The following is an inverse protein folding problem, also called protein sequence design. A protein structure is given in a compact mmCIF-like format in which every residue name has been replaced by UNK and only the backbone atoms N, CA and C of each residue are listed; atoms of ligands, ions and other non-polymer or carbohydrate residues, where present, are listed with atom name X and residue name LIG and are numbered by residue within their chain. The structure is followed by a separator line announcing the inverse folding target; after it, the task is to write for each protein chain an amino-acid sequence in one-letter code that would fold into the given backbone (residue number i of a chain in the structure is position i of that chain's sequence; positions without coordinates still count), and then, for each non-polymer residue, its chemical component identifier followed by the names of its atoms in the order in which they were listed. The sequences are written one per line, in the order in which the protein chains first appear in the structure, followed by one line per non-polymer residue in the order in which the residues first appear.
data_IF_531895642389
#
_entry.id   IF_531895642389
#
_cell.length_a   1.000
_cell.length_b   1.000
_cell.length_c   1.000
_cell.angle_alpha   90.00
_cell.angle_beta   90.00
_cell.angle_gamma   90.00
#
_symmetry.space_group_name_H-M   'P 1'
#
loop_
_entity.id
_entity.type
_entity.pdbx_description
1 polymer ?
#
# COMPACT_ATOMS: atom_id res chain seq x y z
N UNK A 1 -28.01 1.41 7.38
CA UNK A 1 -26.79 1.61 8.12
C UNK A 1 -25.54 0.97 7.55
N UNK A 2 -25.55 -0.42 7.14
CA UNK A 2 -24.10 -0.71 6.68
C UNK A 2 -23.16 -0.13 5.07
N UNK A 3 -24.10 0.37 4.45
CA UNK A 3 -23.57 1.44 3.23
C UNK A 3 -22.66 2.08 3.52
N UNK A 4 -22.66 3.06 4.89
CA UNK A 4 -21.90 4.28 5.43
C UNK A 4 -20.54 3.65 6.13
N UNK A 5 -20.57 2.31 7.08
CA UNK A 5 -19.72 2.27 7.03
C UNK A 5 -18.65 1.41 6.10
N UNK A 6 -19.12 0.59 4.84
CA UNK A 6 -18.93 -0.06 3.89
C UNK A 6 -17.97 1.01 3.37
N UNK A 7 -18.92 2.28 2.91
CA UNK A 7 -18.03 3.60 2.14
C UNK A 7 -16.57 4.00 2.62
N UNK A 8 -16.33 4.15 4.71
CA UNK A 8 -15.39 4.31 5.30
C UNK A 8 -14.38 3.34 4.83
N UNK A 9 -14.98 2.07 4.82
CA UNK A 9 -13.55 0.72 4.76
C UNK A 9 -13.14 0.67 3.21
N UNK A 10 -13.93 1.41 2.39
CA UNK A 10 -13.35 1.41 0.96
C UNK A 10 -12.33 2.81 0.78
N UNK A 11 -12.74 3.26 2.03
CA UNK A 11 -11.85 4.90 1.87
C UNK A 11 -10.07 4.11 2.15
N UNK A 12 -10.41 3.78 3.26
CA UNK A 12 -9.35 2.96 4.20
C UNK A 12 -8.67 2.20 3.28
N UNK A 13 -9.42 0.83 2.69
CA UNK A 13 -8.58 -0.21 1.93
C UNK A 13 -8.16 0.63 0.48
N UNK A 14 -8.60 1.70 0.24
CA UNK A 14 -8.02 2.56 -1.24
C UNK A 14 -7.00 2.93 -0.99
N UNK A 15 -6.51 3.83 0.65
CA UNK A 15 -5.16 4.47 0.94
C UNK A 15 -4.15 3.63 1.75
N UNK A 16 -4.71 2.66 2.35
CA UNK A 16 -3.76 2.06 3.22
C UNK A 16 -3.10 0.42 2.20
N UNK A 17 -4.16 0.12 1.52
CA UNK A 17 -3.78 -1.34 0.83
C UNK A 17 -2.45 -1.29 -0.16
N UNK A 18 -2.39 -0.37 -1.02
CA UNK A 18 -1.39 -0.55 -1.96
C UNK A 18 -0.39 0.40 -0.78
N UNK A 19 -0.16 0.75 -0.01
CA UNK A 19 0.89 1.12 0.77
C UNK A 19 1.19 0.23 1.34
N UNK A 20 0.47 -0.66 1.65
CA UNK A 20 1.39 -2.18 2.84
C UNK A 20 1.38 -3.05 1.85
N UNK A 21 0.80 -3.21 0.80
CA UNK A 21 1.58 -4.02 -0.36
C UNK A 21 2.95 -3.64 -1.13
N UNK A 22 3.02 -2.06 -1.43
CA UNK A 22 4.36 -1.96 -1.84
C UNK A 22 5.34 -1.64 -1.04
N UNK A 23 4.98 -1.49 0.31
CA UNK A 23 6.04 -1.40 1.45
C UNK A 23 6.56 -3.02 1.51
N UNK A 24 6.22 -4.25 1.06
CA UNK A 24 6.53 -5.20 1.31
C UNK A 24 7.54 -5.77 -0.09
N UNK A 25 6.64 -5.11 -1.00
CA UNK A 25 7.01 -5.94 -2.06
C UNK A 25 8.19 -5.03 -3.01
N UNK A 26 7.95 -4.03 -2.49
CA UNK A 26 8.88 -2.60 -3.12
C UNK A 26 10.05 -2.05 -2.13
N UNK A 27 11.57 -2.19 -2.78
CA UNK A 27 12.56 -1.52 -1.91
C UNK A 27 12.25 -0.04 -2.32
N UNK A 28 12.35 0.25 -3.04
CA UNK A 28 12.04 1.59 -3.38
C UNK A 28 11.02 2.85 -2.82
N UNK A 29 10.25 2.32 -2.25
CA UNK A 29 9.09 2.83 -1.95
C UNK A 29 9.86 3.98 -1.09
N UNK A 30 9.76 5.31 -1.49
CA UNK A 30 9.51 6.58 -0.27
C UNK A 30 8.70 6.84 0.69
N UNK A 31 8.81 7.43 1.66
CA UNK A 31 7.77 8.15 2.23
C UNK A 31 7.12 8.44 2.21
N UNK A 32 6.68 10.16 0.90
CA UNK A 32 6.60 10.96 0.10
C UNK A 32 5.56 10.52 -0.59
N UNK A 33 6.09 9.10 -0.99
CA UNK A 33 5.55 8.03 -2.35
C UNK A 33 4.25 7.72 -1.30
N UNK A 34 4.36 7.35 -0.47
CA UNK A 34 3.65 6.35 0.42
C UNK A 34 2.05 7.15 0.77
N UNK A 35 2.87 8.76 1.59
CA UNK A 35 1.97 9.45 1.63
C UNK A 35 0.69 10.00 0.51
N UNK A 36 1.57 10.58 -0.95
CA UNK A 36 0.86 10.45 -2.03
C UNK A 36 -0.04 9.69 -2.38
N UNK A 37 0.27 8.39 -2.05
CA UNK A 37 -0.40 7.40 -2.30
C UNK A 37 -1.81 7.15 -1.38
N UNK A 38 -1.20 7.41 -0.34
CA UNK A 38 -2.85 7.75 0.62
C UNK A 38 -3.86 8.76 0.74
N UNK A 39 -3.28 9.96 0.23
CA UNK A 39 -4.16 10.98 0.01
C UNK A 39 -4.44 11.11 -1.49
N UNK A 40 -4.21 10.44 -2.50
CA UNK A 40 -4.79 9.81 -3.69
C UNK A 40 -5.46 8.75 -3.54
N UNK A 41 -5.78 7.57 -2.75
CA UNK A 41 -6.45 6.89 -3.17
C UNK A 41 -7.63 7.15 -2.21
N UNK A 42 -7.58 7.62 -1.00
CA UNK A 42 -8.56 8.93 -0.27
C UNK A 42 -9.75 9.59 -0.89
N UNK A 43 -8.93 10.49 -0.97
CA UNK A 43 -9.62 11.45 -2.45
C UNK A 43 -10.18 10.84 -3.66
N UNK A 44 -9.56 9.86 -4.43
CA UNK A 44 -10.45 9.17 -5.20
C UNK A 44 -11.45 8.43 -4.95
N UNK A 45 -11.74 7.83 -4.26
CA UNK A 45 -12.84 7.24 -3.07
C UNK A 45 -14.23 8.15 -2.88
N UNK A 46 -13.45 9.45 -2.46
CA UNK A 46 -14.58 10.72 -2.30
C UNK A 46 -15.02 11.26 -3.35
N UNK A 47 -14.15 11.50 -4.51
CA UNK A 47 -14.22 12.18 -5.56
C UNK A 47 -15.49 11.42 -6.66
N UNK A 48 -15.22 9.99 -6.41
CA UNK A 48 -15.52 8.89 -7.04
C UNK A 48 -17.12 8.39 -7.06
N UNK A 49 -17.34 8.79 -5.99
CA UNK A 49 -18.83 8.67 -5.07
C UNK A 49 -19.45 9.80 -5.97
N UNK A 50 -18.88 10.76 -5.94
CA UNK A 50 -19.64 11.96 -6.50
C UNK A 50 -20.18 11.60 -8.33
N UNK A 51 -19.11 10.52 -9.02
CA UNK A 51 -19.27 10.65 -10.70
C UNK A 51 -19.10 9.46 -11.57
N UNK A 52 -19.61 8.53 -10.02
CA UNK A 52 -19.46 7.05 -10.45
C UNK A 52 -20.81 6.67 -11.21
N UNK A 53 -20.67 7.07 -12.55
CA UNK A 53 -21.78 6.14 -13.22
C UNK A 53 -21.43 5.10 -13.61
N UNK A 54 -20.63 4.13 -13.28
CA UNK A 54 -20.43 2.98 -13.98
C UNK A 54 -20.92 1.88 -12.50
N UNK A 55 -21.33 2.39 -11.50
CA UNK A 55 -21.63 0.77 -10.29
C UNK A 55 -20.55 0.54 -9.84
N UNK A 56 -19.48 0.67 -10.18
CA UNK A 56 -17.90 0.20 -9.60
C UNK A 56 -17.52 0.62 -8.01
N UNK A 57 -17.51 -0.77 -7.16
CA UNK A 57 -16.87 -0.13 -5.76
C UNK A 57 -15.55 0.62 -5.81
N UNK A 58 -15.82 1.89 -5.51
CA UNK A 58 -15.02 3.18 -5.06
C UNK A 58 -13.50 2.52 -4.57
N UNK A 59 -13.29 1.31 -4.13
CA UNK A 59 -12.12 0.63 -3.99
C UNK A 59 -11.25 0.80 -5.08
N UNK A 60 -11.83 0.18 -5.76
CA UNK A 60 -10.90 0.19 -7.12
C UNK A 60 -9.80 1.10 -7.40
N UNK A 61 -10.66 1.84 -8.38
CA UNK A 61 -10.06 2.68 -8.69
C UNK A 61 -9.22 3.45 -7.34
N UNK A 62 -9.69 3.72 -6.51
CA UNK A 62 -9.03 4.48 -4.78
C UNK A 62 -7.99 3.56 -5.02
N UNK A 63 -7.36 2.06 -5.39
CA UNK A 63 -6.22 1.40 -5.08
C UNK A 63 -5.40 1.32 -6.34
N UNK A 64 -6.02 1.61 -7.55
CA UNK A 64 -5.19 2.04 -8.64
C UNK A 64 -4.73 2.86 -9.17
N UNK A 65 -5.16 4.26 -8.40
CA UNK A 65 -4.86 5.61 -8.49
C UNK A 65 -3.68 6.23 -7.27
N UNK A 66 -4.03 5.45 -6.20
CA UNK A 66 -3.45 5.42 -4.64
C UNK A 66 -1.70 4.44 -5.45
N UNK A 67 -1.95 3.57 -6.01
CA UNK A 67 -0.78 2.55 -6.38
C UNK A 67 0.06 3.74 -7.69
N UNK A 68 -0.76 4.10 -8.29
CA UNK A 68 -0.13 5.45 -9.34
C UNK A 68 0.94 5.79 -8.47
N UNK A 69 0.08 7.11 -7.87
CA UNK A 69 0.87 7.84 -6.92
C UNK A 69 1.93 7.46 -5.61
N UNK A 70 2.17 6.02 -5.28
CA UNK A 70 2.95 5.99 -4.95
C UNK A 70 4.24 5.66 -5.36
N UNK A 71 4.12 5.01 -7.14
CA UNK A 71 4.85 4.69 -7.87
C UNK A 71 5.46 6.41 -8.22
N UNK A 72 4.79 6.91 -8.94
CA UNK A 72 5.26 8.22 -9.32
C UNK A 72 5.89 8.86 -8.45
N UNK A 73 5.31 9.41 -7.14
CA UNK A 73 6.14 10.01 -6.41
C UNK A 73 7.02 8.84 -5.48
N UNK A 74 7.74 8.05 -5.35
CA UNK A 74 8.59 7.04 -5.10
C UNK A 74 9.70 7.71 -6.15
N UNK A 75 9.45 7.57 -7.36
CA UNK A 75 10.44 7.53 -8.46
C UNK A 75 10.81 8.76 -8.52
N UNK A 76 9.98 10.12 -8.37
CA UNK A 76 10.08 11.76 -8.68
C UNK A 76 11.16 11.78 -6.91
N UNK A 77 11.13 11.41 -5.86
CA UNK A 77 11.25 11.59 -4.59
C UNK A 77 12.92 11.22 -4.80
N UNK A 78 13.61 11.23 -3.63
CA UNK A 78 15.33 10.89 -3.44
C UNK A 78 15.12 9.83 -3.41
N UNK A 79 15.94 8.25 -3.50
CA UNK A 79 16.13 7.19 -3.27
C UNK A 79 16.17 6.92 -1.79
N UNK A 80 15.54 5.63 -1.45
CA UNK A 80 15.31 5.22 0.31
C UNK A 80 16.87 5.25 0.89
N UNK A 81 17.01 5.74 1.90
CA UNK A 81 18.41 6.15 2.85
C UNK A 81 18.95 4.42 2.52
N UNK A 82 20.06 4.38 2.67
CA UNK A 82 21.10 2.83 3.12
C UNK A 82 20.84 2.14 4.36
N UNK A 83 20.17 2.67 5.04
CA UNK A 83 19.04 2.20 6.16
C UNK A 83 18.56 1.80 6.08
N UNK A 84 17.56 2.04 5.52
CA UNK A 84 15.69 1.60 4.60
C UNK A 84 16.29 0.81 3.60
N UNK A 85 17.08 0.48 2.98
CA UNK A 85 17.75 -0.51 1.65
C UNK A 85 18.03 -1.64 2.51
N UNK A 86 18.90 -1.33 3.36
CA UNK A 86 19.70 -2.59 4.50
C UNK A 86 18.62 -3.00 5.31
N UNK A 87 17.92 -2.51 6.24
CA UNK A 87 16.45 -3.27 6.60
C UNK A 87 15.46 -4.17 6.12
N UNK A 88 15.14 -3.77 4.24
CA UNK A 88 14.40 -4.34 3.38
C UNK A 88 15.12 -5.95 2.93
N UNK A 89 16.44 -5.47 3.27
CA UNK A 89 17.32 -7.07 2.62
C UNK A 89 17.18 -7.43 3.49
N UNK A 90 17.65 -7.03 4.75
CA UNK A 90 17.78 -8.28 5.97
C UNK A 90 15.98 -8.84 6.03
N UNK A 91 15.12 -8.05 5.86
CA UNK A 91 13.93 -8.58 5.90
C UNK A 91 13.70 -10.07 5.29
N UNK A 92 13.64 -9.36 3.85
CA UNK A 92 14.08 -10.76 2.89
C UNK A 92 15.07 -11.49 2.79
N UNK A 93 15.98 -11.32 3.44
CA UNK A 93 17.21 -12.86 3.73
C UNK A 93 16.47 -13.14 4.80
N UNK A 94 15.49 -12.80 6.04
CA UNK A 94 14.94 -13.51 6.75
C UNK A 94 13.91 -14.13 6.50
N UNK A 95 13.24 -14.08 5.57
CA UNK A 95 12.09 -14.64 5.20
C UNK A 95 12.35 -16.19 3.77
N UNK A 96 13.58 -15.78 3.68
CA UNK A 96 14.10 -17.26 2.93
C UNK A 96 15.36 -17.70 3.48
N UNK A 97 14.93 -17.78 4.60
CA UNK A 97 16.02 -18.71 5.43
C UNK A 97 14.68 -19.91 6.05
N UNK A 98 15.52 -21.31 6.26
CA UNK A 98 14.54 -22.23 6.14
C UNK A 98 14.04 -22.32 7.71
N UNK A 99 12.68 -22.50 8.01
CA UNK A 99 12.35 -22.69 9.13
C UNK A 99 12.74 -23.00 10.29
N UNK A 100 13.18 -22.90 11.54
CA UNK A 100 14.03 -23.91 12.73
C UNK A 100 13.02 -25.35 12.58
N UNK A 101 13.64 -26.15 12.36
CA UNK A 101 13.78 -27.34 11.88
C UNK A 101 13.44 -27.77 13.59
N UNK A 102 12.01 -28.24 14.22
CA UNK A 102 11.52 -28.27 15.76
C UNK A 102 12.43 -28.97 16.09
N UNK A 103 13.41 -28.99 17.27
CA UNK A 103 14.19 -30.42 17.69
C UNK A 103 12.68 -30.82 18.91
N UNK A 104 12.19 -32.21 18.12
CA UNK A 104 12.06 -33.24 18.47
C UNK A 104 11.77 -33.41 20.01
N UNK A 105 11.04 -32.98 20.98
CA UNK A 105 11.18 -33.09 22.37
C UNK A 105 10.49 -34.73 22.43
N UNK A 106 10.97 -35.46 22.23
CA UNK A 106 10.48 -36.75 22.62
C UNK A 106 10.70 -36.53 24.16
#
# INVERSE_FOLDING_TARGET
MLGLVSYAWAGFGAAFGPVVLFSVMWSRMTRNGALAGMVIGALTVIVWKQFGWLGLYEIIPGFVFGSIGIVVFSLLDKAPSASMQQRFAEADAHYHTPPPVRATAE
#
